data_IF_947467731683
#
_entry.id   IF_947467731683
#
_cell.length_a   1.000
_cell.length_b   1.000
_cell.length_c   1.000
_cell.angle_alpha   90.00
_cell.angle_beta   90.00
_cell.angle_gamma   90.00
#
_symmetry.space_group_name_H-M   'P 1'
#
loop_
_entity.id
_entity.type
_entity.pdbx_description
1 polymer ?
#
# COMPACT_ATOMS: atom_id res chain seq x y z
N UNK A 1 -0.03 -17.75 6.25
CA UNK A 1 0.75 -16.78 5.67
C UNK A 1 -0.60 -16.39 4.73
N UNK A 2 -0.95 -15.27 4.70
CA UNK A 2 -2.05 -14.33 3.95
C UNK A 2 -2.23 -12.96 4.58
N UNK A 3 -1.91 -12.77 6.03
CA UNK A 3 -2.04 -11.47 6.36
C UNK A 3 -1.95 -10.21 5.63
N UNK A 4 -0.33 -10.42 5.03
CA UNK A 4 0.22 -9.11 4.02
C UNK A 4 -0.61 -8.45 3.41
N UNK A 5 -1.85 -9.66 2.19
CA UNK A 5 -2.90 -9.18 1.59
C UNK A 5 -4.29 -8.14 2.28
N UNK A 6 -4.71 -9.36 3.74
CA UNK A 6 -5.93 -8.27 4.04
C UNK A 6 -5.55 -7.35 4.68
N UNK A 7 -4.08 -7.02 4.82
CA UNK A 7 -3.68 -5.84 5.84
C UNK A 7 -3.85 -4.76 4.57
N UNK A 8 -3.31 -5.54 3.24
CA UNK A 8 -3.56 -3.99 2.34
C UNK A 8 -4.53 -4.01 1.33
N UNK A 9 -5.54 -4.47 1.77
CA UNK A 9 -6.86 -4.23 1.61
C UNK A 9 -7.19 -2.89 2.72
N UNK A 10 -6.99 -3.10 3.93
CA UNK A 10 -7.66 -2.44 5.30
C UNK A 10 -6.66 -1.11 4.86
N UNK A 11 -5.43 -1.13 4.75
CA UNK A 11 -5.30 -0.16 4.07
C UNK A 11 -5.45 1.14 3.13
N UNK A 12 -5.91 0.23 1.78
CA UNK A 12 -6.57 0.76 0.84
C UNK A 12 -8.36 0.82 1.14
N UNK A 13 -8.62 1.08 2.07
CA UNK A 13 -10.00 1.72 2.92
C UNK A 13 -9.52 2.75 3.61
N UNK A 14 -8.50 2.76 3.85
CA UNK A 14 -8.18 4.38 4.92
C UNK A 14 -8.03 5.74 4.19
N UNK A 15 -8.68 6.88 4.70
CA UNK A 15 -8.52 8.29 4.17
C UNK A 15 -6.80 8.55 4.59
N UNK A 16 -6.50 8.07 5.42
CA UNK A 16 -5.14 8.61 5.81
C UNK A 16 -4.12 8.00 4.46
N UNK A 17 -3.94 6.51 4.22
CA UNK A 17 -3.63 6.12 3.55
C UNK A 17 -3.78 6.44 1.95
N UNK A 18 -4.90 7.21 1.30
CA UNK A 18 -4.59 8.28 0.17
C UNK A 18 -4.12 8.98 0.22
N UNK A 19 -3.94 9.68 1.11
CA UNK A 19 -3.56 11.20 1.82
C UNK A 19 -2.40 10.95 1.65
N UNK A 20 -1.74 9.97 1.81
CA UNK A 20 0.06 9.64 1.74
C UNK A 20 0.34 9.19 0.57
N UNK A 21 -0.71 8.69 -0.45
CA UNK A 21 -0.35 7.91 -1.74
C UNK A 21 -0.24 9.57 -2.84
N UNK A 22 -1.04 10.24 -1.94
CA UNK A 22 -1.35 11.71 -2.89
C UNK A 22 -0.33 12.48 -2.47
N UNK A 23 0.17 12.66 -1.63
CA UNK A 23 1.40 12.92 -0.72
C UNK A 23 2.85 12.26 -1.35
N UNK A 24 2.83 11.23 -1.70
CA UNK A 24 3.73 10.41 -3.03
C UNK A 24 3.70 10.76 -4.19
N UNK A 25 2.65 12.04 -5.00
CA UNK A 25 2.49 11.67 -6.30
C UNK A 25 1.35 11.03 -7.10
N UNK A 26 0.52 9.99 -6.09
CA UNK A 26 -0.53 9.08 -6.90
C UNK A 26 -2.04 10.20 -6.69
N UNK A 27 -2.56 10.17 -7.69
CA UNK A 27 -3.86 10.83 -7.29
C UNK A 27 -4.97 9.60 -6.90
N UNK A 28 -5.30 9.52 -5.39
CA UNK A 28 -6.10 8.75 -4.97
C UNK A 28 -7.01 9.00 -4.24
N UNK A 29 -8.83 8.81 -4.90
CA UNK A 29 -9.62 9.20 -4.28
C UNK A 29 -10.38 8.48 -3.55
N UNK A 30 -9.84 6.71 -4.39
CA UNK A 30 -10.98 5.90 -3.76
C UNK A 30 -10.49 4.73 -3.37
N UNK A 31 -11.41 3.34 -2.83
CA UNK A 31 -9.79 2.16 -2.65
C UNK A 31 -9.70 1.41 -3.72
N UNK A 32 -10.08 1.56 -5.15
CA UNK A 32 -9.79 0.78 -6.61
C UNK A 32 -8.37 1.45 -7.08
N UNK A 33 -8.63 3.23 -6.94
CA UNK A 33 -7.14 3.76 -7.29
C UNK A 33 -6.03 3.57 -6.03
N UNK A 34 -6.54 3.40 -4.97
CA UNK A 34 -5.28 3.00 -3.57
C UNK A 34 -4.44 1.79 -3.88
N UNK A 35 -5.56 0.89 -4.30
CA UNK A 35 -5.38 -0.89 -4.86
C UNK A 35 -4.30 -0.47 -6.12
N UNK A 36 -4.43 0.46 -7.26
CA UNK A 36 -3.75 0.43 -8.15
C UNK A 36 -2.46 1.25 -7.89
N UNK A 37 -2.41 1.93 -7.70
CA UNK A 37 -1.13 2.89 -6.75
C UNK A 37 -0.11 1.67 -5.65
N UNK A 38 -1.14 1.04 -4.82
CA UNK A 38 0.02 -0.30 -3.90
C UNK A 38 0.40 -1.29 -5.30
N UNK A 39 -0.09 -1.66 -6.13
CA UNK A 39 0.20 -2.41 -7.38
C UNK A 39 1.20 -1.97 -7.78
N UNK A 40 1.05 -0.79 -8.61
CA UNK A 40 2.12 -0.53 -9.20
C UNK A 40 3.52 0.08 -8.19
N UNK A 41 3.70 0.24 -7.01
CA UNK A 41 4.50 0.79 -5.98
C UNK A 41 5.08 -0.94 -5.84
N UNK A 42 4.44 -1.65 -5.88
CA UNK A 42 4.83 -3.03 -4.70
C UNK A 42 5.50 -3.90 -6.21
N UNK A 43 5.32 -3.63 -7.74
CA UNK A 43 5.21 -4.08 -9.19
C UNK A 43 4.64 -5.84 -9.18
N UNK A 44 3.31 -5.97 -8.71
CA UNK A 44 2.87 -6.91 -8.41
C UNK A 44 1.24 -6.72 -9.54
N UNK A 45 1.03 -7.35 -10.32
CA UNK A 45 -0.53 -7.51 -11.00
C UNK A 45 -1.56 -7.84 -10.10
N UNK A 46 -1.26 -8.76 -9.39
CA UNK A 46 -2.47 -9.33 -8.44
C UNK A 46 -1.75 -9.72 -7.09
N UNK A 47 -2.82 -9.18 -6.13
CA UNK A 47 -2.31 -9.39 -4.52
C UNK A 47 -1.82 -10.32 -3.87
N UNK A 48 -2.33 -11.80 -4.56
CA UNK A 48 -2.01 -13.15 -4.35
C UNK A 48 -0.25 -13.31 -5.06
N UNK A 49 0.41 -12.19 -5.93
CA UNK A 49 1.82 -12.30 -5.85
C UNK A 49 2.43 -11.72 -4.41
N UNK A 50 1.84 -11.21 -3.71
CA UNK A 50 2.20 -10.48 -2.49
C UNK A 50 2.69 -11.63 -1.54
N UNK A 51 2.08 -12.57 -1.78
CA UNK A 51 2.78 -14.27 -0.82
C UNK A 51 3.56 -14.69 -1.67
N UNK A 52 3.43 -14.76 -3.16
CA UNK A 52 4.51 -16.04 -3.62
C UNK A 52 6.50 -15.15 -4.26
N UNK A 53 5.73 -13.64 -4.09
CA UNK A 53 6.66 -12.83 -4.52
C UNK A 53 7.28 -12.44 -3.47
N UNK A 54 9.09 -12.85 -2.83
CA UNK A 54 9.38 -12.12 -2.03
C UNK A 54 9.90 -10.44 -2.24
N UNK A 55 10.05 -10.07 -3.45
CA UNK A 55 10.43 -8.39 -3.62
C UNK A 55 9.17 -8.11 -3.54
N UNK A 56 8.19 -8.10 -3.96
CA UNK A 56 6.93 -7.61 -3.66
C UNK A 56 6.67 -7.34 -2.34
N UNK A 57 7.01 -8.87 -1.61
CA UNK A 57 6.86 -8.52 -0.28
C UNK A 57 7.56 -7.35 0.72
N UNK A 58 9.20 -7.46 0.37
CA UNK A 58 9.70 -6.25 0.39
C UNK A 58 9.40 -5.00 0.36
N UNK A 59 9.26 -4.29 -0.85
CA UNK A 59 8.63 -3.37 -1.21
C UNK A 59 7.09 -3.16 -0.76
N UNK A 60 6.00 -4.06 -0.73
CA UNK A 60 4.92 -3.74 0.28
C UNK A 60 5.44 -3.39 2.02
N UNK A 61 6.41 -4.05 2.46
CA UNK A 61 7.15 -3.86 4.01
C UNK A 61 7.67 -2.40 3.97
N UNK A 62 8.19 -1.66 2.89
CA UNK A 62 8.74 -0.52 2.47
C UNK A 62 7.64 0.36 2.79
N UNK A 63 6.59 0.21 1.67
CA UNK A 63 5.55 1.00 1.76
C UNK A 63 4.95 1.22 2.85
N UNK A 64 4.62 0.25 3.75
CA UNK A 64 4.18 0.29 5.05
C UNK A 64 5.20 1.27 6.52
N UNK A 65 6.19 0.73 5.80
CA UNK A 65 6.95 1.61 6.65
C UNK A 65 7.37 3.16 6.99
N UNK A 66 7.11 3.71 5.25
CA UNK A 66 6.78 4.86 5.01
C UNK A 66 5.42 5.53 5.23
N UNK A 67 4.15 4.97 5.55
CA UNK A 67 3.08 4.92 6.08
C UNK A 67 2.99 5.01 7.06
N UNK A 68 3.55 4.25 7.89
CA UNK A 68 3.77 4.76 9.25
C UNK A 68 4.21 5.81 9.67
N UNK A 69 5.83 5.74 9.04
CA UNK A 69 6.15 6.99 9.40
C UNK A 69 5.67 8.56 9.12
N UNK A 70 4.83 8.16 8.10
CA UNK A 70 4.14 9.52 7.67
C UNK A 70 2.68 9.41 8.39
N UNK A 71 1.96 9.03 9.46
CA UNK A 71 1.29 9.15 10.12
C UNK A 71 1.95 9.54 11.38
N UNK A 72 3.15 9.14 11.72
CA UNK A 72 3.81 9.93 12.70
C UNK A 72 3.97 11.35 12.76
N UNK A 73 4.41 11.43 11.45
CA UNK A 73 4.76 12.60 11.27
C UNK A 73 3.36 13.75 11.03
N UNK A 74 2.64 13.14 11.00
CA UNK A 74 0.71 13.96 10.65
C UNK A 74 0.60 13.38 11.97
N UNK A 75 0.47 13.64 12.82
CA UNK A 75 -0.35 13.26 14.18
C UNK A 75 -0.90 14.31 14.87
#
# INVERSE_FOLDING_TARGET
MQQLVKGAVRFCQMPRFWQFLTCTGDTVTNEAEAAIALRRRCGIASRSELNTNQEAQSRYTDLIFQFNRYCIRHK
#
